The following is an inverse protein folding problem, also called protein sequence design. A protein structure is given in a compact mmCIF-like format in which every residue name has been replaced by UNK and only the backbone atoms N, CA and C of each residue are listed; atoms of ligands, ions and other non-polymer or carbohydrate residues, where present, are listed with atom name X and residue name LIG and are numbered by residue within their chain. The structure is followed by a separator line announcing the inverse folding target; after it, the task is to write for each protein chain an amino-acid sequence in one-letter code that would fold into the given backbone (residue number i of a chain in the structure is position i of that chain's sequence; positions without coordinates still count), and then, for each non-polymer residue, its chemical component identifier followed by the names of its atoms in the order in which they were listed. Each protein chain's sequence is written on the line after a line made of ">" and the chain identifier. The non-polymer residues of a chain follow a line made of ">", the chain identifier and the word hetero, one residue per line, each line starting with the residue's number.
data_IF_361692415995
#
_entry.id   IF_361692415995
#
_cell.length_a   1.000
_cell.length_b   1.000
_cell.length_c   1.000
_cell.angle_alpha   90.00
_cell.angle_beta   90.00
_cell.angle_gamma   90.00
#
_symmetry.space_group_name_H-M   'P 1'
#
loop_
_entity.id
_entity.type
_entity.pdbx_description
1 polymer ?
#
# COMPACT_ATOMS: atom_id res chain seq x y z
N UNK A 1 6.34 35.55 1.52
CA UNK A 1 5.11 34.23 0.28
C UNK A 1 6.87 33.32 0.89
N UNK A 2 6.17 32.07 1.30
CA UNK A 2 6.90 30.67 1.04
C UNK A 2 7.41 30.63 -0.13
N UNK A 3 8.22 30.66 -1.09
CA UNK A 3 8.44 29.90 -2.26
C UNK A 3 9.03 28.83 -2.16
N UNK A 4 7.95 28.02 -2.92
CA UNK A 4 8.20 26.42 -2.65
C UNK A 4 9.32 25.75 -3.90
N UNK A 5 10.19 25.31 -3.63
CA UNK A 5 11.11 24.69 -4.70
C UNK A 5 10.29 23.61 -5.29
N UNK A 6 10.90 23.40 -6.77
CA UNK A 6 10.33 22.10 -7.56
C UNK A 6 10.39 20.63 -6.63
N UNK A 7 11.60 20.38 -5.78
CA UNK A 7 11.97 19.29 -5.31
C UNK A 7 10.77 19.07 -3.98
N UNK A 8 10.66 20.46 -3.36
CA UNK A 8 9.57 20.26 -2.27
C UNK A 8 8.20 20.42 -2.92
N UNK A 9 7.84 20.61 -4.20
CA UNK A 9 6.65 20.42 -4.33
C UNK A 9 6.39 18.55 -4.89
N UNK A 10 7.39 18.58 -5.26
CA UNK A 10 7.36 16.74 -5.52
C UNK A 10 7.11 16.12 -4.83
N UNK A 11 8.52 15.97 -3.73
CA UNK A 11 8.24 15.57 -2.28
C UNK A 11 7.43 15.37 -1.27
N UNK A 12 5.87 16.41 -2.22
CA UNK A 12 5.03 16.45 -1.02
C UNK A 12 3.93 15.60 -1.34
N UNK A 13 3.92 15.99 -2.83
CA UNK A 13 2.80 15.19 -3.71
C UNK A 13 3.38 14.01 -3.57
N UNK A 14 4.46 13.18 -3.63
CA UNK A 14 4.61 12.30 -3.88
C UNK A 14 4.38 11.25 -2.37
N UNK A 15 4.35 11.85 -1.17
CA UNK A 15 4.58 11.28 -0.15
C UNK A 15 2.71 11.55 0.18
N UNK A 16 1.93 12.45 -0.40
CA UNK A 16 0.45 12.51 -0.22
C UNK A 16 -0.22 11.83 -1.20
N UNK A 17 0.32 11.53 -2.65
CA UNK A 17 -0.10 10.15 -3.55
C UNK A 17 0.25 8.87 -2.83
N UNK A 18 1.21 8.81 -2.20
CA UNK A 18 1.62 7.05 -1.22
C UNK A 18 0.81 7.05 -0.58
N UNK A 19 0.41 8.35 0.46
CA UNK A 19 -0.82 7.42 1.70
C UNK A 19 -2.05 7.74 0.30
N UNK A 20 -2.64 7.72 0.19
CA UNK A 20 -3.90 7.82 -0.80
C UNK A 20 -4.11 6.48 -1.63
N UNK A 21 -2.95 6.10 -2.17
CA UNK A 21 -2.86 4.49 -2.51
C UNK A 21 -3.02 3.91 -1.58
N UNK A 22 -2.80 3.83 -0.19
CA UNK A 22 -2.92 2.82 0.95
C UNK A 22 -4.25 3.05 1.77
N UNK A 23 -4.87 4.52 1.88
CA UNK A 23 -5.95 4.99 2.47
C UNK A 23 -7.03 4.83 1.38
N UNK A 24 -6.95 4.79 0.40
CA UNK A 24 -8.39 4.99 -0.72
C UNK A 24 -7.75 3.94 -1.78
N UNK A 25 -6.96 3.56 -2.27
CA UNK A 25 -6.65 2.62 -3.29
C UNK A 25 -6.70 1.31 -3.03
N UNK A 26 -6.21 0.75 -2.12
CA UNK A 26 -6.09 -0.44 -1.46
C UNK A 26 -7.38 -0.82 -1.29
N UNK A 27 -7.85 -0.02 -0.23
CA UNK A 27 -9.57 -0.07 0.39
C UNK A 27 -10.46 -0.69 -0.24
N UNK A 28 -10.51 0.82 -1.79
CA UNK A 28 -11.53 0.50 -2.48
C UNK A 28 -11.29 -1.02 -3.52
N UNK A 29 -10.32 -1.23 -3.37
CA UNK A 29 -9.72 -3.00 -4.61
C UNK A 29 -10.11 -3.82 -3.30
N UNK A 30 -9.90 -3.78 -2.68
CA UNK A 30 -10.97 -4.69 -1.06
C UNK A 30 -11.60 -4.32 -1.08
N UNK A 31 -12.87 -3.55 -1.21
CA UNK A 31 -13.95 -3.46 -1.03
C UNK A 31 -14.70 -4.24 -2.54
N UNK A 32 -14.19 -3.49 -3.96
CA UNK A 32 -14.61 -4.29 -4.98
C UNK A 32 -14.60 -5.51 -5.28
N UNK A 33 -13.77 -6.37 -4.69
CA UNK A 33 -12.98 -7.53 -4.29
C UNK A 33 -14.30 -8.64 -3.58
N UNK A 34 -14.64 -8.09 -2.56
CA UNK A 34 -15.52 -8.08 -1.63
C UNK A 34 -17.20 -8.34 -2.29
N UNK A 35 -17.08 -7.54 -2.84
CA UNK A 35 -18.53 -7.35 -2.88
C UNK A 35 -18.36 -8.18 -4.54
N UNK A 36 -17.56 -8.18 -5.46
CA UNK A 36 -18.00 -9.32 -6.65
C UNK A 36 -17.53 -10.68 -6.13
N UNK A 37 -16.94 -10.82 -5.19
CA UNK A 37 -16.33 -11.96 -4.56
C UNK A 37 -15.36 -13.00 -5.48
N UNK A 38 -15.15 -11.77 -6.13
CA UNK A 38 -13.48 -12.13 -7.59
C UNK A 38 -12.31 -11.32 -7.22
N UNK A 39 -11.57 -11.60 -7.58
CA UNK A 39 -10.13 -10.70 -7.87
C UNK A 39 -9.88 -10.93 -9.09
N UNK A 40 -10.30 -11.51 -10.32
CA UNK A 40 -10.29 -11.39 -11.91
C UNK A 40 -9.84 -10.21 -12.10
N UNK A 41 -8.37 -10.05 -12.75
CA UNK A 41 -7.59 -8.75 -13.27
C UNK A 41 -6.69 -8.58 -12.48
N UNK A 42 -6.57 -8.94 -10.67
CA UNK A 42 -5.41 -8.54 -10.63
C UNK A 42 -4.31 -9.67 -10.38
N UNK A 43 -3.34 -9.16 -10.61
CA UNK A 43 -1.66 -10.00 -10.93
C UNK A 43 -1.38 -10.62 -9.44
N UNK A 44 -1.66 -11.96 -9.27
CA UNK A 44 -1.12 -12.53 -7.52
C UNK A 44 0.34 -12.33 -7.81
N UNK A 45 1.20 -12.51 -8.58
CA UNK A 45 2.64 -12.33 -8.40
C UNK A 45 3.11 -10.52 -7.96
N UNK A 46 1.76 -9.48 -8.89
CA UNK A 46 2.37 -8.65 -8.06
C UNK A 46 1.76 -8.02 -6.62
N UNK A 47 0.94 -8.60 -5.69
CA UNK A 47 0.24 -8.30 -4.48
C UNK A 47 1.34 -9.15 -3.80
N UNK A 48 1.89 -10.28 -4.37
CA UNK A 48 3.09 -11.16 -3.64
C UNK A 48 4.10 -9.81 -3.11
N UNK A 49 4.84 -10.17 -4.88
CA UNK A 49 5.91 -8.70 -4.35
C UNK A 49 5.51 -7.49 -3.60
N UNK A 50 4.59 -7.11 -3.87
CA UNK A 50 4.32 -5.42 -2.98
C UNK A 50 3.98 -5.91 -1.43
N UNK A 51 3.64 -7.03 -0.67
CA UNK A 51 3.11 -7.45 0.74
C UNK A 51 4.41 -7.81 1.15
N UNK A 52 5.52 -8.33 -0.02
CA UNK A 52 7.11 -8.29 1.03
C UNK A 52 7.92 -7.79 0.86
N UNK A 53 7.17 -6.54 -0.23
CA UNK A 53 8.44 -5.13 0.15
C UNK A 53 7.70 -4.24 1.29
N UNK A 54 5.97 -3.96 1.39
CA UNK A 54 5.87 -3.89 2.70
C UNK A 54 6.30 -4.46 3.74
N UNK A 55 6.60 -5.36 4.04
CA UNK A 55 6.83 -6.33 4.94
C UNK A 55 8.26 -6.00 5.32
N UNK A 56 9.38 -6.04 4.66
CA UNK A 56 10.37 -5.87 4.51
C UNK A 56 10.90 -3.80 4.70
N UNK A 57 10.52 -3.34 4.50
CA UNK A 57 10.28 -2.08 4.89
C UNK A 57 9.33 -1.45 6.02
N UNK A 58 9.18 -2.18 6.48
CA UNK A 58 8.04 -2.02 7.86
C UNK A 58 9.14 -2.68 8.86
N UNK A 59 9.73 -3.76 8.77
CA UNK A 59 10.93 -4.39 9.46
C UNK A 59 11.86 -3.28 9.25
N UNK A 60 12.22 -3.02 7.99
CA UNK A 60 13.68 -1.43 7.96
C UNK A 60 13.41 -0.80 9.27
N UNK A 61 11.69 -0.21 8.94
CA UNK A 61 11.34 0.97 9.83
C UNK A 61 11.51 0.51 11.73
N UNK A 62 11.45 -0.45 11.64
CA UNK A 62 11.48 -0.50 13.18
C UNK A 62 12.94 -0.73 13.45
N UNK A 63 13.65 -1.41 12.32
CA UNK A 63 15.19 -1.41 13.00
C UNK A 63 15.88 0.16 13.30
N UNK A 64 15.43 1.32 12.08
CA UNK A 64 15.58 2.34 12.07
C UNK A 64 14.77 3.70 13.06
N UNK A 65 14.03 2.81 13.89
CA UNK A 65 13.41 3.69 15.25
C UNK A 65 12.36 4.76 14.12
N UNK A 66 12.41 4.38 13.25
CA UNK A 66 11.04 5.47 12.59
C UNK A 66 10.08 5.49 12.31
N UNK A 67 9.28 5.87 13.36
CA UNK A 67 7.50 5.26 13.26
C UNK A 67 6.77 5.62 12.33
N UNK A 68 7.01 6.79 11.16
CA UNK A 68 6.41 7.69 9.95
C UNK A 68 6.83 6.35 9.39
N UNK A 69 7.76 5.32 8.86
CA UNK A 69 8.31 5.01 7.66
C UNK A 69 7.40 3.39 8.29
N UNK A 70 7.54 3.21 9.90
CA UNK A 70 6.94 1.47 10.02
C UNK A 70 4.85 1.83 9.77
N UNK A 71 4.35 3.43 10.69
CA UNK A 71 3.00 2.86 10.00
C UNK A 71 2.82 3.50 8.70
N UNK A 72 3.61 3.88 7.89
CA UNK A 72 3.50 4.10 6.47
C UNK A 72 3.54 3.11 5.78
N UNK A 73 4.42 2.20 6.06
CA UNK A 73 4.89 0.67 4.89
C UNK A 73 3.67 -0.38 5.77
N UNK A 74 3.57 -0.33 7.14
CA UNK A 74 2.68 -0.88 7.62
C UNK A 74 1.26 -0.78 7.30
N UNK A 75 0.11 0.01 6.82
CA UNK A 75 -0.49 0.68 6.16
C UNK A 75 -0.27 -0.46 5.03
N UNK A 76 0.22 -0.27 3.93
CA UNK A 76 0.72 -0.81 2.74
C UNK A 76 0.48 -2.66 3.16
N UNK A 77 1.28 -3.06 3.96
CA UNK A 77 1.35 -4.31 4.26
C UNK A 77 0.07 -4.86 4.66
N UNK A 78 -0.72 -4.55 5.93
CA UNK A 78 -1.73 -5.16 6.21
C UNK A 78 -3.01 -5.17 4.87
N UNK A 79 -2.85 -4.10 3.86
CA UNK A 79 -3.87 -3.50 2.85
C UNK A 79 -3.12 -4.80 1.55
N UNK A 80 -2.63 -4.85 1.39
CA UNK A 80 -1.92 -5.84 0.39
C UNK A 80 -2.03 -7.39 0.93
N UNK A 81 -2.14 -7.30 1.75
CA UNK A 81 -1.85 -8.50 3.01
C UNK A 81 -3.60 -9.22 2.38
N UNK A 82 -4.59 -8.18 2.83
CA UNK A 82 -6.18 -8.53 2.81
C UNK A 82 -6.48 -8.55 1.43
N UNK A 83 -5.78 -7.92 0.15
CA UNK A 83 -5.82 -8.03 -0.95
C UNK A 83 -5.44 -9.29 -1.74
N UNK A 84 -4.54 -9.75 -0.94
CA UNK A 84 -3.76 -11.41 -1.09
C UNK A 84 -4.45 -12.51 -0.62
N UNK A 85 -5.03 -12.56 0.34
CA UNK A 85 -6.02 -12.99 1.26
C UNK A 85 -8.00 -13.20 0.58
N UNK A 86 -8.28 -12.42 0.03
CA UNK A 86 -8.96 -12.17 -1.28
C UNK A 86 -8.81 -12.98 -2.10
N UNK A 87 -7.82 -13.05 -2.88
CA UNK A 87 -6.95 -13.91 -3.90
C UNK A 87 -7.25 -14.93 -4.01
N UNK A 88 -6.95 -15.63 -2.86
CA UNK A 88 -6.85 -16.89 -1.98
C UNK A 88 -8.27 -17.88 -1.81
N UNK A 89 -9.12 -16.73 -1.06
CA UNK A 89 -10.72 -17.23 -0.92
C UNK A 89 -11.43 -17.39 -2.26
N UNK A 90 -10.73 -16.27 -3.05
CA UNK A 90 -11.80 -16.11 -4.38
C UNK A 90 -11.34 -16.25 -5.50
N UNK A 91 -10.65 -17.39 -5.51
CA UNK A 91 -9.84 -18.35 -6.35
C UNK A 91 -10.81 -19.26 -6.45
N UNK A 92 -11.37 -19.42 -7.86
CA UNK A 92 -12.55 -20.48 -8.66
C UNK A 92 -11.07 -21.31 -8.91
#
# INVERSE_FOLDING_TARGET
>A
MLNLTFPQIIGFLTTLVAILVKIIGFPDQIKKNFIRKSTYGLSPIFFVLAFLSYMLWTVHGIYQKDGVLIIGQGVGLLTTGIILYQIIIYKK
#
